data_IF_029099026767
#
_entry.id   IF_029099026767
#
_cell.length_a   1.000
_cell.length_b   1.000
_cell.length_c   1.000
_cell.angle_alpha   90.00
_cell.angle_beta   90.00
_cell.angle_gamma   90.00
#
_symmetry.space_group_name_H-M   'P 1'
#
loop_
_entity.id
_entity.type
_entity.pdbx_description
1 polymer ?
#
# COMPACT_ATOMS: atom_id res chain seq x y z
N UNK A 1 -25.18 36.83 21.09
CA UNK A 1 -25.33 36.01 19.49
C UNK A 1 -24.08 35.53 20.23
N UNK A 2 -22.78 36.42 20.02
CA UNK A 2 -21.46 35.45 20.20
C UNK A 2 -21.44 34.97 21.57
N UNK A 3 -22.09 35.16 22.46
CA UNK A 3 -21.86 34.50 23.65
C UNK A 3 -22.84 32.98 24.09
N UNK A 4 -24.13 33.29 23.18
CA UNK A 4 -24.62 31.98 23.45
C UNK A 4 -24.13 30.97 22.27
N UNK A 5 -23.29 31.60 20.97
CA UNK A 5 -22.67 30.22 20.65
C UNK A 5 -21.47 30.00 20.68
N UNK A 6 -20.71 30.94 22.30
CA UNK A 6 -19.47 30.57 22.69
C UNK A 6 -19.78 29.01 23.80
N UNK A 7 -20.91 29.43 24.34
CA UNK A 7 -21.42 27.85 24.94
C UNK A 7 -21.62 26.22 24.38
N UNK A 8 -22.14 26.50 22.96
CA UNK A 8 -21.83 25.10 21.93
C UNK A 8 -20.78 24.77 21.36
N UNK A 9 -19.60 25.81 21.07
CA UNK A 9 -18.45 25.82 20.44
C UNK A 9 -17.29 25.00 21.17
N UNK A 10 -17.17 24.26 21.00
CA UNK A 10 -15.84 23.10 21.46
C UNK A 10 -14.92 23.84 22.00
N UNK A 11 -13.44 24.22 22.70
CA UNK A 11 -12.85 24.89 22.88
C UNK A 11 -11.81 23.92 22.34
N UNK A 12 -10.61 24.15 21.34
CA UNK A 12 -9.21 23.91 20.96
C UNK A 12 -8.38 22.79 21.88
N UNK A 13 -8.30 23.40 22.81
CA UNK A 13 -7.55 22.77 23.96
C UNK A 13 -8.67 21.54 24.10
N UNK A 14 -9.68 21.51 24.38
CA UNK A 14 -10.50 19.88 25.08
C UNK A 14 -10.60 19.59 24.05
N UNK A 15 -10.72 19.72 22.53
CA UNK A 15 -10.57 18.80 21.39
C UNK A 15 -9.14 17.87 21.34
N UNK A 16 -8.23 18.76 21.51
CA UNK A 16 -6.65 18.19 21.45
C UNK A 16 -6.68 17.27 22.46
N UNK A 17 -7.13 17.66 23.61
CA UNK A 17 -7.11 16.19 24.88
C UNK A 17 -7.47 15.58 24.77
N UNK A 18 -9.28 14.76 23.99
CA UNK A 18 -10.02 14.31 23.73
C UNK A 18 -9.44 13.69 22.95
N UNK A 19 -8.61 14.25 21.87
CA UNK A 19 -8.00 13.19 20.97
C UNK A 19 -6.52 12.52 21.38
N UNK A 20 -6.51 12.88 21.88
CA UNK A 20 -5.02 12.45 23.08
C UNK A 20 -5.47 11.44 23.86
N UNK A 21 -6.13 11.70 25.00
CA UNK A 21 -6.91 10.68 25.12
C UNK A 21 -7.34 9.65 24.70
N UNK A 22 -7.71 9.32 23.27
CA UNK A 22 -8.68 8.32 22.87
C UNK A 22 -7.41 7.48 21.73
N UNK A 23 -6.39 8.19 21.89
CA UNK A 23 -4.84 7.58 21.34
C UNK A 23 -4.36 6.95 22.15
N UNK A 24 -3.87 7.61 23.79
CA UNK A 24 -3.63 6.92 24.84
C UNK A 24 -4.21 5.66 24.97
N UNK A 25 -5.52 5.65 25.26
CA UNK A 25 -6.89 4.21 25.59
C UNK A 25 -7.13 3.56 24.85
N UNK A 26 -5.87 3.69 23.12
CA UNK A 26 -6.59 3.12 22.42
C UNK A 26 -7.84 2.79 21.99
N UNK A 27 -8.70 3.87 22.26
CA UNK A 27 -10.00 3.66 21.61
C UNK A 27 -10.75 3.18 20.10
N UNK A 28 -11.61 1.83 20.62
CA UNK A 28 -11.93 2.05 19.21
C UNK A 28 -12.98 2.18 18.59
N UNK A 29 -12.86 2.69 17.47
CA UNK A 29 -14.20 3.61 16.66
C UNK A 29 -15.73 3.43 17.36
N UNK A 30 -15.90 1.99 17.08
CA UNK A 30 -17.19 1.59 17.84
C UNK A 30 -17.42 2.32 19.35
N UNK A 31 -16.54 2.37 20.37
CA UNK A 31 -16.96 3.42 21.56
C UNK A 31 -16.77 4.75 21.15
N UNK A 32 -16.50 5.15 20.57
CA UNK A 32 -16.69 6.97 20.54
C UNK A 32 -16.31 7.49 18.92
N UNK A 33 -17.19 6.92 18.03
CA UNK A 33 -17.22 7.36 16.41
C UNK A 33 -17.28 8.66 16.89
N UNK A 34 -17.86 9.76 17.64
CA UNK A 34 -17.57 11.30 17.88
C UNK A 34 -16.56 11.84 17.13
N UNK A 35 -15.29 11.39 17.81
CA UNK A 35 -13.79 11.37 18.21
C UNK A 35 -13.28 11.40 16.55
N UNK A 36 -13.99 9.82 15.61
CA UNK A 36 -13.67 9.50 14.33
C UNK A 36 -13.83 10.77 13.70
N UNK A 37 -15.52 10.68 13.47
CA UNK A 37 -15.88 11.55 12.85
C UNK A 37 -16.08 12.66 12.89
N UNK A 38 -16.19 13.13 13.61
CA UNK A 38 -16.52 14.68 13.60
C UNK A 38 -15.10 15.18 14.38
N UNK A 39 -14.87 15.12 15.31
CA UNK A 39 -13.87 16.38 16.19
C UNK A 39 -12.30 15.86 15.40
N UNK A 40 -11.76 14.65 14.65
CA UNK A 40 -10.69 14.56 14.34
C UNK A 40 -10.82 15.61 12.96
N UNK A 41 -11.99 15.46 11.69
CA UNK A 41 -12.10 16.24 11.34
C UNK A 41 -12.03 17.43 10.86
N UNK A 42 -12.64 17.93 11.97
CA UNK A 42 -12.74 19.51 12.26
C UNK A 42 -11.86 20.12 12.53
N UNK A 43 -10.90 19.35 13.54
CA UNK A 43 -10.15 20.09 14.01
C UNK A 43 -8.65 20.09 13.15
N UNK A 44 -8.51 19.58 12.27
CA UNK A 44 -7.66 18.91 10.51
C UNK A 44 -8.03 19.95 10.11
N UNK A 45 -9.61 20.35 10.35
CA UNK A 45 -9.91 21.92 9.07
C UNK A 45 -9.63 22.99 9.51
N UNK A 46 -10.09 22.99 11.17
CA UNK A 46 -9.53 24.00 11.64
C UNK A 46 -7.78 24.58 11.65
N UNK A 47 -7.45 23.56 12.08
CA UNK A 47 -5.96 24.25 11.89
C UNK A 47 -5.20 24.37 10.63
N UNK A 48 -5.41 23.71 9.84
CA UNK A 48 -5.06 24.05 8.55
C UNK A 48 -5.51 25.25 7.92
N UNK A 49 -6.39 25.83 8.33
CA UNK A 49 -7.56 27.12 7.73
C UNK A 49 -6.61 28.16 8.62
N UNK A 50 -6.31 28.29 10.19
CA UNK A 50 -6.11 29.35 11.13
C UNK A 50 -4.39 28.96 11.24
N UNK A 51 -3.96 27.81 10.62
CA UNK A 51 -2.19 28.11 10.44
C UNK A 51 -1.93 29.43 9.93
N UNK A 52 -2.24 29.66 8.95
CA UNK A 52 -1.73 31.50 7.92
C UNK A 52 -2.18 32.30 8.73
N UNK A 53 -2.96 32.55 10.05
CA UNK A 53 -3.03 33.53 11.05
C UNK A 53 -2.22 32.81 12.25
N UNK A 54 -1.57 32.19 12.23
CA UNK A 54 -0.92 31.21 13.46
C UNK A 54 0.72 32.48 14.50
N UNK A 55 1.34 31.62 15.11
CA UNK A 55 2.51 32.36 15.65
C UNK A 55 3.29 31.90 14.57
N UNK A 56 3.16 31.18 13.26
CA UNK A 56 4.63 30.59 12.84
C UNK A 56 4.32 31.65 11.27
N UNK A 57 3.26 32.00 11.09
CA UNK A 57 3.02 32.73 10.16
C UNK A 57 4.24 34.16 9.98
N UNK A 58 4.16 33.86 8.75
CA UNK A 58 5.50 35.34 8.23
C UNK A 58 4.99 36.30 8.12
N UNK A 59 3.90 36.75 8.51
CA UNK A 59 3.54 38.54 8.34
C UNK A 59 3.03 38.61 9.75
N UNK A 60 3.66 38.98 10.53
CA UNK A 60 3.19 39.14 12.68
C UNK A 60 2.22 39.79 13.00
N UNK A 61 1.78 40.71 11.57
CA UNK A 61 0.38 41.87 11.61
C UNK A 61 -0.46 41.42 11.74
N UNK A 62 -0.42 39.82 10.82
CA UNK A 62 -1.30 39.07 10.04
C UNK A 62 -2.18 38.48 11.58
N UNK A 63 -1.15 38.11 12.42
CA UNK A 63 -1.33 36.76 13.32
C UNK A 63 -2.62 37.16 14.41
N UNK A 64 -3.32 36.05 14.38
CA UNK A 64 -4.73 36.49 15.43
C UNK A 64 -4.94 35.24 15.99
N UNK A 65 -4.23 33.68 15.72
CA UNK A 65 -4.64 32.89 17.14
C UNK A 65 -3.41 32.57 17.38
N UNK A 66 -3.15 31.57 18.17
CA UNK A 66 -1.84 30.94 19.04
C UNK A 66 -1.32 29.51 17.81
N UNK A 67 -2.51 28.68 16.71
CA UNK A 67 -1.98 28.00 16.23
C UNK A 67 -0.30 27.72 15.69
N UNK A 68 0.34 26.65 15.86
CA UNK A 68 1.90 26.68 15.04
C UNK A 68 1.84 25.32 15.02
N UNK A 69 3.07 24.45 14.68
CA UNK A 69 4.13 23.57 14.42
C UNK A 69 3.91 22.70 15.12
N UNK A 70 3.68 23.11 16.56
CA UNK A 70 3.35 21.63 17.15
C UNK A 70 1.64 21.19 17.68
N UNK A 71 0.53 22.75 16.96
CA UNK A 71 -0.78 22.28 16.85
C UNK A 71 -0.57 21.01 15.81
N UNK A 72 -0.16 21.08 15.05
CA UNK A 72 -0.49 20.77 13.38
C UNK A 72 0.53 19.05 14.39
N UNK A 73 1.62 18.90 14.47
CA UNK A 73 2.42 17.80 14.92
C UNK A 73 1.18 16.92 15.92
N UNK A 74 1.21 17.38 17.13
CA UNK A 74 -0.15 16.87 18.13
C UNK A 74 -1.19 15.72 16.86
N UNK A 75 -1.80 16.97 16.36
CA UNK A 75 -3.21 16.10 15.56
C UNK A 75 -2.59 15.47 14.82
N UNK A 76 -1.34 15.12 14.17
CA UNK A 76 -0.93 14.75 12.95
C UNK A 76 -0.22 12.99 13.77
N UNK A 77 1.00 13.43 14.34
CA UNK A 77 1.02 12.19 15.61
C UNK A 77 0.00 11.17 16.14
N UNK A 78 -1.11 11.70 16.49
CA UNK A 78 -2.50 11.10 17.08
C UNK A 78 -3.23 10.48 15.97
N UNK A 79 -3.12 11.16 14.56
CA UNK A 79 -3.27 10.59 13.47
C UNK A 79 -2.61 9.11 13.27
N UNK A 80 -1.26 9.43 12.71
CA UNK A 80 -0.28 8.05 13.05
C UNK A 80 -0.36 7.01 13.56
N UNK A 81 -0.75 7.53 15.46
CA UNK A 81 -0.90 6.29 16.41
C UNK A 81 -2.10 5.97 15.92
N UNK A 82 -3.22 6.19 16.09
CA UNK A 82 -4.44 5.61 15.41
C UNK A 82 -4.27 4.77 14.37
N UNK A 83 -3.89 5.03 13.42
CA UNK A 83 -3.20 4.53 11.96
C UNK A 83 -2.54 3.27 12.43
N UNK A 84 -1.55 3.62 13.49
CA UNK A 84 -0.73 2.21 13.58
C UNK A 84 -0.92 1.53 14.43
N UNK A 85 -1.71 1.90 15.82
CA UNK A 85 -2.37 0.70 16.80
C UNK A 85 -3.43 -0.12 15.61
N UNK A 86 -4.21 0.48 15.05
CA UNK A 86 -5.43 -0.55 14.68
C UNK A 86 -4.89 -1.18 13.32
N UNK A 87 -3.66 -1.22 12.12
CA UNK A 87 -3.08 -2.26 12.11
C UNK A 87 -3.57 -3.50 12.06
N UNK A 88 -4.68 -3.95 10.65
CA UNK A 88 -4.74 -5.37 11.11
C UNK A 88 -6.33 -5.25 11.68
N UNK A 89 -6.87 -4.29 12.02
CA UNK A 89 -8.35 -4.59 13.09
C UNK A 89 -9.11 -5.01 11.69
N UNK A 90 -10.07 -5.70 12.16
CA UNK A 90 -10.91 -6.31 11.33
C UNK A 90 -12.09 -5.17 10.60
N UNK A 91 -12.57 -4.28 11.63
CA UNK A 91 -13.84 -3.22 11.69
C UNK A 91 -13.04 -1.51 11.76
N UNK A 92 -11.87 -1.76 10.64
CA UNK A 92 -10.89 -0.71 10.45
C UNK A 92 -11.02 0.00 8.87
N UNK A 93 -12.59 0.09 8.40
CA UNK A 93 -12.93 1.20 7.57
C UNK A 93 -12.91 2.39 7.80
N UNK A 94 -12.89 2.55 8.80
CA UNK A 94 -12.41 3.97 8.91
C UNK A 94 -10.95 4.90 9.19
N UNK A 95 -10.26 3.74 8.91
CA UNK A 95 -8.68 4.51 9.01
C UNK A 95 -8.36 5.09 7.61
N UNK A 96 -8.60 4.72 6.19
CA UNK A 96 -8.16 5.50 4.95
C UNK A 96 -9.04 6.66 5.32
N UNK A 97 -10.12 6.79 6.13
CA UNK A 97 -11.13 8.42 6.36
C UNK A 97 -10.07 9.02 7.20
N UNK A 98 -9.63 8.54 8.37
CA UNK A 98 -9.16 9.51 9.01
C UNK A 98 -7.45 9.66 8.35
N UNK A 99 -7.03 8.88 8.18
CA UNK A 99 -5.48 9.05 6.97
C UNK A 99 -6.10 10.67 5.72
N UNK A 100 -7.20 10.51 5.34
CA UNK A 100 -7.42 11.94 4.46
C UNK A 100 -7.58 12.85 5.43
N UNK A 101 -7.77 13.09 6.58
CA UNK A 101 -8.07 14.27 7.38
C UNK A 101 -6.30 14.67 7.87
N UNK A 102 -5.55 13.47 8.45
CA UNK A 102 -4.08 14.05 8.35
C UNK A 102 -3.30 14.71 7.38
N UNK A 103 -3.87 14.01 6.00
CA UNK A 103 -3.03 14.78 4.33
C UNK A 103 -3.46 16.06 4.03
N UNK A 104 -4.99 16.42 5.26
CA UNK A 104 -4.99 17.98 5.27
C UNK A 104 -4.17 18.88 6.01
N UNK A 105 -3.50 18.50 6.98
CA UNK A 105 -2.34 19.47 7.85
C UNK A 105 -1.31 19.10 7.51
N UNK A 106 -1.26 18.25 6.94
CA UNK A 106 0.13 17.38 6.97
C UNK A 106 1.25 18.56 5.76
N UNK A 107 0.70 19.43 4.86
CA UNK A 107 1.80 20.80 4.68
C UNK A 107 2.55 21.62 6.01
N UNK A 108 2.14 21.27 6.99
CA UNK A 108 2.78 21.92 8.59
C UNK A 108 3.39 21.60 9.17
N UNK A 109 3.39 20.15 8.94
CA UNK A 109 4.19 19.26 10.19
C UNK A 109 5.78 19.51 9.90
N UNK A 110 6.28 19.24 10.89
CA UNK A 110 7.80 19.06 10.85
C UNK A 110 8.49 17.78 10.46
N UNK A 111 9.49 17.57 10.71
CA UNK A 111 10.50 16.57 10.66
C UNK A 111 10.19 15.57 11.47
N UNK A 112 10.12 15.87 12.87
CA UNK A 112 10.01 15.50 14.14
C UNK A 112 9.59 14.14 14.20
N UNK A 113 8.14 13.88 13.90
CA UNK A 113 7.14 12.66 13.69
C UNK A 113 8.12 10.99 13.07
N UNK A 114 8.82 11.37 11.96
CA UNK A 114 9.94 10.44 11.54
C UNK A 114 10.56 9.07 12.20
N UNK A 115 11.41 9.65 13.39
CA UNK A 115 11.52 8.60 14.09
C UNK A 115 10.47 7.65 15.13
N UNK A 116 9.72 8.53 15.90
CA UNK A 116 9.10 7.67 17.02
C UNK A 116 7.40 7.39 16.40
N UNK A 117 7.22 8.04 15.14
CA UNK A 117 5.62 7.52 14.71
C UNK A 117 5.50 7.41 13.47
N UNK A 118 6.55 7.51 12.28
CA UNK A 118 6.59 7.22 10.98
C UNK A 118 7.23 5.77 10.86
N UNK A 119 8.32 5.91 11.62
CA UNK A 119 9.35 4.24 11.21
C UNK A 119 8.55 3.39 12.27
N UNK A 120 8.07 3.37 12.97
CA UNK A 120 7.44 2.14 13.71
C UNK A 120 5.93 1.59 13.14
N UNK A 121 5.26 2.61 12.42
CA UNK A 121 4.22 2.31 11.89
C UNK A 121 4.42 1.41 10.39
N UNK A 122 5.38 1.89 9.92
CA UNK A 122 5.80 1.18 8.51
C UNK A 122 6.35 -0.17 8.97
N UNK A 123 7.27 -0.02 10.10
CA UNK A 123 8.18 -1.51 10.45
C UNK A 123 6.58 -2.45 10.78
N UNK A 124 5.44 -1.89 11.74
CA UNK A 124 4.36 -2.89 11.87
C UNK A 124 3.56 -3.25 10.61
N UNK A 125 3.58 -2.53 9.75
CA UNK A 125 2.84 -2.67 7.94
C UNK A 125 3.76 -4.10 7.72
N UNK A 126 5.14 -3.73 7.44
CA UNK A 126 5.79 -4.81 7.28
C UNK A 126 5.98 -5.64 7.35
N UNK A 127 5.85 -5.90 9.22
CA UNK A 127 5.59 -7.18 9.93
C UNK A 127 4.83 -7.72 9.32
N UNK A 128 2.77 -7.07 9.49
CA UNK A 128 2.10 -7.31 9.03
C UNK A 128 1.89 -7.90 7.45
N UNK A 129 2.57 -7.57 6.38
CA UNK A 129 2.99 -7.81 5.41
C UNK A 129 3.47 -9.70 4.85
N UNK A 130 4.45 -9.41 5.69
CA UNK A 130 4.73 -10.84 6.25
C UNK A 130 4.52 -11.93 6.42
N UNK A 131 3.70 -11.53 7.40
CA UNK A 131 2.73 -12.23 8.09
C UNK A 131 1.51 -12.75 7.30
N UNK A 132 1.09 -11.91 6.49
CA UNK A 132 0.14 -12.38 5.47
C UNK A 132 0.84 -13.27 4.00
N UNK A 133 2.08 -13.18 3.91
CA UNK A 133 2.63 -13.54 2.33
C UNK A 133 3.25 -15.05 2.95
N UNK A 134 3.44 -15.43 4.20
CA UNK A 134 3.92 -16.34 4.39
C UNK A 134 2.29 -17.56 4.58
N UNK A 135 0.92 -16.70 5.43
CA UNK A 135 0.06 -17.25 5.17
C UNK A 135 -0.64 -17.90 3.65
N UNK A 136 0.04 -17.01 2.71
CA UNK A 136 -0.08 -17.38 1.39
C UNK A 136 0.64 -18.52 1.13
N UNK A 137 2.48 -18.45 1.47
CA UNK A 137 2.79 -19.69 0.91
C UNK A 137 2.51 -20.74 1.71
N UNK A 138 1.84 -20.83 2.92
CA UNK A 138 1.36 -21.94 3.47
C UNK A 138 -0.11 -22.90 2.81
N UNK A 139 -0.96 -21.79 2.19
CA UNK A 139 -2.40 -22.54 1.22
C UNK A 139 -1.54 -23.17 -0.11
N UNK A 140 -0.44 -22.19 -0.10
CA UNK A 140 0.12 -23.28 -1.49
C UNK A 140 0.78 -24.45 -1.14
N UNK A 141 1.22 -24.81 -0.20
CA UNK A 141 1.94 -25.66 0.42
C UNK A 141 1.59 -27.17 1.51
N UNK A 142 0.16 -26.58 2.11
CA UNK A 142 -0.91 -27.17 2.79
C UNK A 142 -2.17 -26.57 2.48
N UNK A 143 -3.25 -26.96 1.23
CA UNK A 143 -4.11 -26.72 1.09
C UNK A 143 -5.20 -27.14 2.00
N UNK A 144 -5.15 -28.00 2.35
CA UNK A 144 -5.96 -28.50 3.08
C UNK A 144 -5.87 -27.81 4.87
N UNK A 145 -5.13 -27.40 5.49
CA UNK A 145 -4.57 -27.29 6.36
C UNK A 145 -5.07 -25.39 6.56
N UNK A 146 -5.28 -24.86 5.55
CA UNK A 146 -5.32 -23.46 5.47
C UNK A 146 -6.36 -23.07 4.66
N UNK A 147 -7.44 -22.13 5.20
CA UNK A 147 -8.48 -21.07 5.07
C UNK A 147 -8.27 -20.31 4.07
N UNK A 148 -8.69 -20.35 2.91
CA UNK A 148 -8.45 -19.61 1.57
C UNK A 148 -9.36 -18.49 1.81
N UNK A 149 -10.38 -18.36 2.65
CA UNK A 149 -11.07 -17.41 2.82
C UNK A 149 -10.16 -16.49 3.88
N UNK A 150 -9.72 -16.64 4.79
CA UNK A 150 -9.06 -16.04 5.75
C UNK A 150 -7.59 -15.61 5.45
N UNK A 151 -7.16 -16.38 4.11
CA UNK A 151 -6.10 -15.64 3.60
C UNK A 151 -6.69 -14.69 2.84
N UNK A 152 -7.57 -14.82 1.95
CA UNK A 152 -7.94 -13.46 1.18
C UNK A 152 -8.37 -12.90 2.20
N UNK A 153 -8.96 -12.93 3.43
CA UNK A 153 -9.52 -11.61 4.47
C UNK A 153 -8.45 -10.69 4.89
N UNK A 154 -7.03 -11.28 5.23
CA UNK A 154 -6.04 -10.75 6.08
C UNK A 154 -5.46 -10.18 4.42
N UNK A 155 -5.30 -10.74 3.36
CA UNK A 155 -4.57 -9.60 2.63
C UNK A 155 -5.28 -8.32 2.22
N UNK A 156 -6.98 -7.99 2.13
CA UNK A 156 -7.70 -7.19 2.12
C UNK A 156 -7.54 -6.13 3.06
N UNK A 157 -7.13 -7.02 4.78
CA UNK A 157 -6.78 -5.72 5.45
C UNK A 157 -5.62 -5.56 5.21
N UNK A 158 -4.80 -6.09 4.33
CA UNK A 158 -2.99 -5.72 4.48
C UNK A 158 -3.40 -4.61 3.43
N UNK A 159 -4.12 -4.28 2.44
CA UNK A 159 -4.40 -3.77 1.32
C UNK A 159 -4.65 -2.63 1.93
N UNK A 160 -5.78 -2.12 2.78
CA UNK A 160 -6.34 -1.04 3.18
C UNK A 160 -5.35 -0.56 4.15
N UNK A 161 -4.93 -1.28 4.95
CA UNK A 161 -3.91 -0.32 5.91
C UNK A 161 -2.90 -0.05 5.16
N UNK A 162 -2.22 -0.23 3.97
CA UNK A 162 -1.27 -0.42 2.92
C UNK A 162 -1.96 1.13 2.51
N UNK A 163 -3.15 1.09 1.90
CA UNK A 163 -3.70 2.95 1.15
C UNK A 163 -4.35 3.62 2.08
N UNK A 164 -4.03 3.21 3.55
CA UNK A 164 -4.45 4.23 4.53
C UNK A 164 -2.87 5.05 5.02
N UNK A 165 -1.63 4.18 5.26
CA UNK A 165 -0.85 4.76 5.33
C UNK A 165 0.36 5.67 4.33
N UNK A 166 -0.03 4.57 3.04
CA UNK A 166 1.17 5.15 2.34
C UNK A 166 1.13 6.76 1.50
N UNK A 167 -0.45 7.32 1.32
CA UNK A 167 -0.59 8.37 0.97
C UNK A 167 -0.02 9.29 1.88
N UNK A 168 0.08 9.13 3.36
CA UNK A 168 0.42 10.04 4.55
C UNK A 168 2.06 10.49 3.74
N UNK A 169 2.73 8.95 4.21
CA UNK A 169 4.07 8.58 3.39
C UNK A 169 4.93 9.44 2.53
N UNK A 170 3.81 9.25 1.38
CA UNK A 170 4.18 9.95 0.15
C UNK A 170 4.49 11.30 0.29
N UNK A 171 3.03 12.21 0.69
CA UNK A 171 3.29 13.38 0.82
C UNK A 171 3.84 14.14 2.15
N UNK A 172 4.56 13.33 3.00
CA UNK A 172 5.55 13.14 4.20
C UNK A 172 6.81 13.41 3.86
N UNK A 173 6.92 12.45 3.15
CA UNK A 173 8.75 12.40 2.18
C UNK A 173 8.72 13.72 1.17
N UNK A 174 7.31 14.07 0.31
CA UNK A 174 7.98 14.94 -0.69
C UNK A 174 7.84 16.53 0.23
N UNK A 175 7.36 16.48 1.50
CA UNK A 175 7.71 17.68 1.93
C UNK A 175 9.17 17.67 2.85
N UNK A 176 9.77 16.66 2.69
CA UNK A 176 10.56 16.80 3.55
C UNK A 176 12.32 16.39 2.33
N UNK A 177 11.56 15.65 1.20
CA UNK A 177 12.61 15.30 0.62
C UNK A 177 14.27 15.96 0.36
N UNK A 178 14.60 17.48 0.37
CA UNK A 178 15.48 18.21 0.50
C UNK A 178 15.94 17.82 1.63
N UNK A 179 15.61 18.07 3.01
CA UNK A 179 16.29 17.58 3.72
C UNK A 179 16.67 17.07 3.84
N UNK A 180 15.96 15.80 3.48
CA UNK A 180 16.41 13.90 3.89
C UNK A 180 18.03 13.54 2.88
N UNK A 181 17.64 14.66 1.98
CA UNK A 181 18.59 14.30 0.31
C UNK A 181 20.19 14.46 1.47
N UNK A 182 20.03 16.00 1.66
CA UNK A 182 21.01 16.73 1.98
C UNK A 182 21.65 16.05 3.58
N UNK A 183 20.67 15.60 4.28
CA UNK A 183 20.78 15.02 6.30
C UNK A 183 20.28 13.81 6.04
N UNK A 184 20.69 13.03 5.33
CA UNK A 184 20.19 11.57 5.22
C UNK A 184 19.99 11.52 7.15
N UNK A 185 19.05 10.66 7.82
CA UNK A 185 19.20 9.56 8.80
C UNK A 185 18.78 8.22 8.41
N UNK A 186 19.25 7.44 9.17
CA UNK A 186 18.99 5.75 9.74
C UNK A 186 17.29 5.34 10.27
N UNK A 187 16.39 6.73 10.16
CA UNK A 187 15.38 6.27 10.29
C UNK A 187 15.26 6.47 8.72
N UNK A 188 15.06 7.54 8.04
CA UNK A 188 14.74 7.62 6.31
C UNK A 188 14.86 6.33 5.42
N UNK A 189 16.30 5.90 5.92
CA UNK A 189 17.07 4.63 5.33
C UNK A 189 15.96 3.44 5.81
N UNK A 190 15.63 2.70 6.81
CA UNK A 190 15.09 1.83 7.01
C UNK A 190 13.34 2.03 7.08
N UNK A 191 12.72 3.31 7.09
CA UNK A 191 12.02 3.96 6.62
C UNK A 191 11.43 3.09 4.88
N UNK A 192 12.58 3.96 3.89
CA UNK A 192 12.63 2.63 2.49
C UNK A 192 12.99 1.57 2.52
N UNK A 193 13.95 0.86 3.20
CA UNK A 193 14.03 -0.43 3.49
C UNK A 193 12.71 -1.32 3.78
N UNK A 194 11.85 -0.98 4.42
CA UNK A 194 10.60 -1.05 4.98
C UNK A 194 9.65 -1.27 4.05
N UNK A 195 9.55 -0.14 2.93
CA UNK A 195 8.78 -0.08 1.88
C UNK A 195 9.01 -1.16 1.25
N UNK A 196 10.48 -1.07 0.99
CA UNK A 196 10.62 -1.92 -0.68
C UNK A 196 10.73 -3.40 -0.06
N UNK A 197 10.54 -3.74 1.23
CA UNK A 197 10.29 -5.29 1.41
C UNK A 197 8.58 -5.58 1.20
N UNK A 198 7.66 -4.69 1.45
CA UNK A 198 6.50 -4.70 0.53
C UNK A 198 6.13 -4.35 -0.44
N UNK A 199 7.05 -3.99 -1.05
CA UNK A 199 6.99 -4.04 -2.09
C UNK A 199 7.30 -5.17 -3.53
N UNK A 200 8.26 -6.11 -2.23
CA UNK A 200 8.47 -7.17 -2.79
C UNK A 200 7.63 -8.23 -2.63
N UNK A 201 7.03 -8.15 -1.47
CA UNK A 201 5.78 -9.41 -1.53
C UNK A 201 4.53 -9.02 -2.41
N UNK A 202 4.12 -7.96 -2.71
CA UNK A 202 3.23 -7.01 -3.44
C UNK A 202 3.43 -7.99 -4.71
N UNK A 203 4.74 -7.59 -5.68
CA UNK A 203 5.20 -8.34 -6.65
C UNK A 203 5.51 -9.76 -6.93
N UNK A 204 5.29 -9.83 -5.83
CA UNK A 204 5.27 -11.80 -5.71
C UNK A 204 4.45 -12.16 -5.47
N UNK A 205 3.25 -11.91 -4.80
CA UNK A 205 1.84 -12.08 -4.28
C UNK A 205 0.70 -11.87 -5.34
N UNK A 206 0.15 -12.82 -5.56
CA UNK A 206 -1.03 -12.96 -6.75
C UNK A 206 -2.36 -12.18 -5.84
N UNK A 207 -2.32 -12.57 -4.70
CA UNK A 207 -3.58 -12.52 -3.82
C UNK A 207 -3.46 -10.69 -3.30
N UNK A 208 -2.06 -10.41 -2.92
CA UNK A 208 -2.22 -8.88 -2.73
C UNK A 208 -2.01 -7.74 -4.16
N UNK A 209 -1.70 -8.24 -4.95
CA UNK A 209 -2.24 -7.62 -5.99
C UNK A 209 -3.87 -7.64 -6.90
N UNK A 210 -4.34 -9.35 -6.49
CA UNK A 210 -5.70 -9.05 -6.65
C UNK A 210 -6.81 -8.32 -6.22
N UNK A 211 -6.45 -8.62 -4.08
CA UNK A 211 -7.14 -7.84 -3.12
C UNK A 211 -6.94 -6.38 -3.38
N UNK A 212 -5.92 -5.65 -3.96
CA UNK A 212 -5.49 -4.67 -4.19
C UNK A 212 -6.73 -3.96 -5.40
N UNK A 213 -6.62 -4.73 -6.20
CA UNK A 213 -7.73 -4.44 -7.30
C UNK A 213 -9.07 -4.32 -7.13
N UNK A 214 -9.75 -4.76 -5.81
CA UNK A 214 -10.96 -6.06 -5.47
C UNK A 214 -10.98 -4.35 -4.44
N UNK A 215 -9.88 -3.99 -3.96
CA UNK A 215 -9.96 -2.42 -2.77
C UNK A 215 -10.19 -1.54 -3.91
N UNK A 216 -9.45 -1.21 -4.90
CA UNK A 216 -9.69 -0.01 -6.07
C UNK A 216 -11.18 0.40 -6.23
N UNK A 217 -11.57 -0.97 -6.59
CA UNK A 217 -12.60 -1.37 -7.62
C UNK A 217 -14.05 -0.73 -6.83
N UNK A 218 -14.07 -0.88 -5.14
CA UNK A 218 -14.89 -0.26 -4.11
C UNK A 218 -14.64 1.06 -3.84
N UNK A 219 -13.42 1.31 -3.99
CA UNK A 219 -13.20 2.94 -3.32
C UNK A 219 -13.75 3.99 -4.20
N UNK A 220 -13.04 3.79 -5.49
CA UNK A 220 -14.21 4.24 -7.10
C UNK A 220 -15.19 4.72 -6.64
N UNK A 221 -15.87 3.37 -6.25
CA UNK A 221 -18.00 3.73 -6.06
C UNK A 221 -18.30 4.61 -4.83
N UNK A 222 -17.03 4.37 -3.76
CA UNK A 222 -17.05 5.19 -2.64
C UNK A 222 -17.29 7.05 -2.72
N UNK A 223 -15.92 7.45 -3.64
CA UNK A 223 -15.36 8.44 -4.00
C UNK A 223 -16.01 9.65 -4.88
N UNK A 224 -16.93 9.38 -5.50
CA UNK A 224 -17.77 10.06 -6.72
C UNK A 224 -18.72 10.86 -6.05
N UNK A 225 -18.91 12.35 -5.94
CA UNK A 225 -20.04 13.02 -5.97
C UNK A 225 -21.02 13.05 -7.40
N UNK A 226 -21.90 11.75 -7.19
CA UNK A 226 -22.89 11.51 -7.93
C UNK A 226 -22.34 10.57 -8.75
N UNK A 227 -22.63 9.34 -8.09
CA UNK A 227 -22.32 8.19 -8.51
C UNK A 227 -24.38 8.04 -8.58
N UNK A 228 -24.77 8.09 -9.79
CA UNK A 228 -25.80 7.85 -10.39
C UNK A 228 -25.83 6.18 -10.13
N UNK A 229 -26.08 5.72 -9.22
CA UNK A 229 -26.60 4.08 -9.64
C UNK A 229 -27.49 3.77 -10.85
N UNK A 230 -26.47 3.73 -12.06
CA UNK A 230 -27.04 2.81 -12.81
C UNK A 230 -27.69 1.88 -13.09
N UNK A 231 -28.74 1.69 -12.94
CA UNK A 231 -29.33 0.07 -12.33
C UNK A 231 -29.71 -0.52 -14.23
N UNK A 232 -29.42 -1.71 -14.15
CA UNK A 232 -29.94 -2.47 -15.35
C UNK A 232 -28.80 -2.51 -16.50
N UNK A 233 -29.59 -2.44 -17.94
CA UNK A 233 -28.77 -2.35 -18.92
C UNK A 233 -27.79 -2.02 -18.87
N UNK A 234 -27.54 -0.35 -18.36
CA UNK A 234 -26.38 0.66 -18.57
C UNK A 234 -25.38 0.20 -17.53
N UNK A 235 -25.20 -0.43 -16.52
CA UNK A 235 -24.16 -1.01 -15.69
C UNK A 235 -23.69 -2.71 -16.65
N UNK A 236 -24.42 -3.28 -17.50
CA UNK A 236 -23.80 -4.58 -17.68
C UNK A 236 -23.24 -3.78 -19.10
N UNK A 237 -23.60 -2.63 -20.18
CA UNK A 237 -22.99 -1.98 -20.85
C UNK A 237 -21.29 -1.40 -20.14
N UNK A 238 -21.70 -0.77 -19.43
CA UNK A 238 -20.36 0.02 -18.98
C UNK A 238 -19.19 -1.09 -18.13
N UNK A 239 -19.54 -2.38 -17.33
CA UNK A 239 -18.64 -3.68 -17.60
C UNK A 239 -18.83 -4.18 -18.34
N UNK A 240 -19.05 -3.66 -19.70
CA UNK A 240 -18.84 -4.96 -20.38
C UNK A 240 -17.89 -3.77 -21.63
N UNK A 241 -17.89 -2.67 -21.43
CA UNK A 241 -17.40 -1.65 -22.25
C UNK A 241 -15.77 -1.93 -21.04
N UNK A 242 -15.63 -1.70 -20.15
CA UNK A 242 -15.06 -1.90 -19.35
C UNK A 242 -13.40 -2.97 -19.37
N UNK A 243 -14.82 -4.00 -19.80
CA UNK A 243 -13.69 -5.10 -20.04
C UNK A 243 -13.36 -5.18 -21.30
N UNK A 244 -13.66 -4.03 -22.34
CA UNK A 244 -13.19 -4.29 -23.50
C UNK A 244 -12.14 -3.28 -23.76
N UNK A 245 -11.49 -2.13 -22.94
CA UNK A 245 -10.63 -0.97 -23.01
C UNK A 245 -9.68 -1.41 -21.94
N UNK A 246 -9.70 -2.23 -20.77
CA UNK A 246 -8.96 -3.27 -20.17
C UNK A 246 -7.68 -3.65 -20.85
N UNK A 247 -7.69 -3.52 -21.72
CA UNK A 247 -6.28 -4.27 -22.61
C UNK A 247 -5.15 -2.59 -23.20
N UNK A 248 -3.91 -2.68 -22.31
CA UNK A 248 -2.89 -2.54 -22.03
C UNK A 248 -2.68 -0.47 -22.17
N UNK A 249 -3.28 -0.81 -20.50
CA UNK A 249 -2.41 0.27 -19.83
C UNK A 249 -1.83 -0.64 -18.30
N UNK A 250 -0.72 -0.02 -18.00
CA UNK A 250 0.07 -0.83 -17.28
C UNK A 250 -0.29 -1.01 -15.78
N UNK A 251 -1.64 -1.72 -15.18
CA UNK A 251 -2.57 -1.60 -14.05
C UNK A 251 -1.58 -1.04 -13.46
N UNK A 252 -0.87 -2.28 -12.83
CA UNK A 252 0.44 -2.10 -11.54
C UNK A 252 0.97 -0.42 -11.92
N UNK A 253 1.24 0.24 -12.37
CA UNK A 253 1.42 1.73 -12.19
C UNK A 253 0.89 3.06 -11.91
N UNK A 254 -0.91 1.77 -11.27
CA UNK A 254 -1.56 3.13 -10.60
C UNK A 254 -1.61 2.05 -9.13
N UNK A 255 -0.95 1.57 -8.63
CA UNK A 255 -0.66 0.51 -7.60
C UNK A 255 -0.09 1.76 -6.44
N UNK A 256 -1.09 1.60 -5.25
CA UNK A 256 -0.16 3.17 -4.17
C UNK A 256 1.43 2.29 -3.77
N UNK A 257 1.49 0.76 -3.66
CA UNK A 257 2.59 0.25 -3.31
C UNK A 257 3.40 0.77 -4.14
N UNK A 258 3.50 1.00 -6.00
CA UNK A 258 4.14 0.65 -6.51
C UNK A 258 4.46 2.82 -6.71
N UNK A 259 3.75 3.48 -6.75
CA UNK A 259 3.79 4.74 -6.07
C UNK A 259 4.47 5.28 -5.02
N UNK A 260 4.41 4.77 -4.05
CA UNK A 260 5.02 4.96 -2.84
C UNK A 260 6.57 4.42 -2.98
N UNK A 261 6.62 2.84 -3.36
CA UNK A 261 8.01 2.59 -3.87
C UNK A 261 9.19 4.05 -4.09
N UNK A 262 8.54 4.22 -5.52
CA UNK A 262 8.90 5.13 -6.55
C UNK A 262 9.26 6.27 -5.84
N UNK A 263 8.34 6.72 -4.85
CA UNK A 263 8.62 8.53 -4.23
C UNK A 263 9.86 8.35 -3.54
N UNK A 264 9.79 6.93 -2.28
CA UNK A 264 10.74 6.73 -1.49
C UNK A 264 12.15 6.40 -2.13
N UNK A 265 11.89 6.10 -3.62
CA UNK A 265 13.08 5.67 -4.16
C UNK A 265 14.80 6.48 -4.24
N UNK A 266 14.61 7.92 -4.30
CA UNK A 266 15.45 8.96 -4.31
C UNK A 266 16.37 8.65 -2.96
N UNK A 267 15.52 8.33 -1.82
CA UNK A 267 16.28 8.61 -0.50
C UNK A 267 17.03 6.90 -0.42
N UNK A 268 16.41 6.03 -0.53
CA UNK A 268 16.80 4.58 -0.69
C UNK A 268 18.27 4.98 -1.61
N UNK A 269 18.17 4.97 -2.86
CA UNK A 269 19.64 5.58 -3.40
C UNK A 269 20.36 6.54 -2.91
N UNK A 270 20.34 7.44 -2.20
CA UNK A 270 21.25 7.85 -1.60
C UNK A 270 21.93 7.00 -0.42
N UNK A 271 21.57 6.24 -0.15
CA UNK A 271 22.50 5.24 0.64
C UNK A 271 23.50 5.00 -0.22
N UNK A 272 23.68 4.60 -1.38
CA UNK A 272 24.41 4.07 -2.24
C UNK A 272 25.63 5.10 -2.61
N UNK A 273 26.87 4.15 -2.89
CA UNK A 273 28.06 4.98 -3.44
C UNK A 273 27.61 5.10 -5.05
N UNK A 274 28.90 5.85 -5.61
CA UNK A 274 28.74 5.90 -6.79
C UNK A 274 29.17 5.39 -7.66
N UNK A 275 29.88 3.91 -6.95
CA UNK A 275 30.14 2.98 -7.66
C UNK A 275 29.01 1.63 -7.73
N UNK A 276 28.19 1.93 -6.62
CA UNK A 276 26.69 0.79 -6.41
C UNK A 276 25.66 1.70 -7.55
N UNK A 277 25.53 2.67 -7.67
CA UNK A 277 24.39 3.74 -8.19
C UNK A 277 24.69 3.31 -9.77
N UNK A 278 26.17 3.41 -10.33
CA UNK A 278 26.46 2.69 -11.88
C UNK A 278 25.97 1.39 -11.96
N UNK A 279 26.31 0.63 -11.32
CA UNK A 279 25.75 -1.16 -11.09
C UNK A 279 24.19 -0.65 -11.37
N UNK A 280 23.51 -0.26 -10.54
CA UNK A 280 22.36 0.08 -10.18
C UNK A 280 21.53 0.53 -11.83
N UNK A 281 22.40 1.75 -12.19
CA UNK A 281 21.73 1.88 -13.66
C UNK A 281 22.33 1.03 -14.88
N UNK A 282 23.30 0.24 -14.51
CA UNK A 282 23.43 -1.12 -15.79
C UNK A 282 22.54 -1.94 -15.62
N UNK A 283 21.86 -2.72 -14.31
CA UNK A 283 20.87 -3.14 -13.93
C UNK A 283 19.77 -2.80 -14.58
N UNK A 284 19.44 -1.63 -14.00
CA UNK A 284 17.70 -0.91 -15.16
C UNK A 284 18.30 -1.19 -16.62
N UNK A 285 19.16 -0.47 -17.17
CA UNK A 285 19.13 -0.49 -18.83
C UNK A 285 19.23 -2.28 -19.31
N UNK A 286 19.85 -3.31 -18.64
CA UNK A 286 19.49 -4.34 -18.97
C UNK A 286 18.27 -5.33 -18.74
N UNK A 287 17.16 -4.69 -17.44
CA UNK A 287 15.93 -4.91 -17.75
C UNK A 287 15.22 -4.32 -18.54
N UNK A 288 15.32 -2.71 -18.85
CA UNK A 288 14.43 -2.36 -19.79
C UNK A 288 14.85 -2.94 -21.35
N UNK A 289 16.38 -3.83 -21.41
CA UNK A 289 16.22 -4.31 -22.67
C UNK A 289 16.18 -5.67 -22.22
N UNK A 290 14.97 -6.47 -21.45
CA UNK A 290 14.55 -7.38 -21.14
C UNK A 290 15.58 -8.83 -21.18
N UNK A 291 16.87 -8.86 -20.50
CA UNK A 291 17.66 -9.35 -20.44
C UNK A 291 17.22 -10.79 -19.08
N UNK A 292 17.87 -11.74 -19.28
CA UNK A 292 17.38 -12.46 -18.64
C UNK A 292 17.62 -12.57 -16.92
N UNK A 293 16.62 -12.37 -15.90
CA UNK A 293 17.02 -11.71 -14.55
C UNK A 293 18.47 -12.89 -14.03
N UNK A 294 18.64 -13.82 -14.60
CA UNK A 294 19.94 -15.07 -13.72
C UNK A 294 20.84 -14.16 -14.23
N UNK A 295 21.15 -13.54 -15.71
CA UNK A 295 22.30 -12.87 -15.97
C UNK A 295 22.78 -11.45 -15.58
N UNK A 296 21.34 -11.00 -15.22
CA UNK A 296 21.31 -10.13 -14.50
C UNK A 296 22.11 -9.66 -13.33
N UNK A 297 21.68 -10.91 -12.11
CA UNK A 297 21.84 -11.69 -10.66
C UNK A 297 23.76 -11.82 -11.05
N UNK A 298 23.83 -12.58 -11.81
CA UNK A 298 25.52 -12.64 -12.09
C UNK A 298 25.84 -12.02 -12.63
N UNK A 299 25.49 -10.71 -13.13
CA UNK A 299 26.44 -9.06 -13.49
C UNK A 299 26.37 -8.52 -12.13
N UNK A 300 25.67 -8.74 -11.05
CA UNK A 300 25.35 -8.18 -10.09
C UNK A 300 26.55 -8.33 -8.89
N UNK A 301 26.21 -9.83 -9.04
CA UNK A 301 27.55 -10.95 -8.36
C UNK A 301 29.11 -10.30 -8.57
N UNK A 302 28.92 -10.67 -9.90
CA UNK A 302 30.32 -10.12 -10.25
C UNK A 302 31.16 -8.82 -10.00
N UNK A 303 30.03 -7.61 -10.53
CA UNK A 303 29.97 -6.48 -10.57
C UNK A 303 30.58 -5.69 -8.71
N UNK A 304 29.93 -7.00 -7.75
CA UNK A 304 30.12 -6.36 -6.39
C UNK A 304 31.55 -6.99 -5.67
N UNK A 305 31.74 -8.78 -6.89
CA UNK A 305 32.97 -8.97 -6.20
C UNK A 305 34.58 -8.79 -6.83
N UNK A 306 34.35 -7.97 -7.96
CA UNK A 306 35.46 -7.17 -8.28
C UNK A 306 36.31 -6.15 -7.11
N UNK A 307 37.48 -6.75 -6.83
CA UNK A 307 38.45 -5.62 -5.48
C UNK A 307 38.64 -4.67 -5.89
N UNK A 308 38.37 -3.44 -5.53
CA UNK A 308 38.86 -2.01 -6.44
C UNK A 308 40.36 -2.58 -7.27
N UNK A 309 40.35 -2.76 -8.76
CA UNK A 309 41.37 -2.29 -9.22
C UNK A 309 41.91 -0.46 -9.20
N UNK A 310 43.06 -0.22 -7.95
CA UNK A 310 43.68 0.77 -8.05
C UNK A 310 44.80 0.53 -9.09
N UNK A 311 44.34 0.41 -10.37
CA UNK A 311 45.58 0.84 -11.23
C UNK A 311 46.04 1.83 -11.55
N UNK A 312 47.86 2.04 -10.79
CA UNK A 312 48.29 3.19 -10.57
C UNK A 312 48.48 4.37 -11.72
N UNK A 313 48.16 3.69 -12.84
CA UNK A 313 48.00 4.93 -14.08
C UNK A 313 46.74 5.32 -14.70
N UNK A 314 45.82 5.09 -13.94
CA UNK A 314 44.68 5.55 -14.25
C UNK A 314 44.15 7.03 -13.99
N UNK A 315 44.21 7.55 -15.15
CA UNK A 315 44.03 9.12 -15.24
C UNK A 315 42.55 9.58 -14.11
N UNK A 316 41.77 8.60 -13.90
CA UNK A 316 40.30 8.63 -13.19
C UNK A 316 40.55 8.47 -11.97
N UNK A 317 41.57 8.08 -11.29
CA UNK A 317 41.59 7.70 -9.46
C UNK A 317 41.10 8.10 -8.76
N UNK A 318 41.53 10.12 -8.82
CA UNK A 318 40.74 11.12 -7.91
C UNK A 318 39.87 11.30 -8.16
N UNK A 319 38.63 11.13 -9.59
CA UNK A 319 37.40 11.06 -9.61
C UNK A 319 36.46 9.51 -8.63
N UNK A 320 37.06 8.45 -8.87
CA UNK A 320 36.96 7.26 -7.87
C UNK A 320 37.02 7.36 -6.71
N UNK A 321 38.10 7.96 -6.64
CA UNK A 321 38.84 8.04 -4.66
C UNK A 321 37.62 9.63 -4.36
N UNK A 322 37.01 10.24 -5.05
CA UNK A 322 36.37 11.44 -4.40
C UNK A 322 34.74 11.40 -4.35
N UNK A 323 34.26 10.49 -5.74
CA UNK A 323 32.94 9.40 -5.48
C UNK A 323 32.76 7.95 -4.41
N UNK A 324 33.92 7.62 -4.35
CA UNK A 324 34.36 7.11 -3.47
C UNK A 324 34.09 7.74 -1.79
N UNK A 325 34.75 8.52 -1.41
CA UNK A 325 34.78 9.37 -0.49
C UNK A 325 33.77 10.01 -0.02
N UNK A 326 32.94 10.25 -1.26
CA UNK A 326 31.22 10.92 -0.72
C UNK A 326 30.30 9.57 -0.82
N UNK A 327 30.55 8.58 -1.62
CA UNK A 327 30.19 7.30 -1.03
C UNK A 327 29.81 6.63 0.21
N UNK A 328 31.26 6.25 0.82
CA UNK A 328 31.70 6.06 1.73
C UNK A 328 31.44 6.78 3.18
N UNK A 329 31.08 8.09 3.35
CA UNK A 329 30.36 9.06 4.03
C UNK A 329 28.64 8.95 3.77
N UNK A 330 28.05 8.29 3.20
CA UNK A 330 27.00 7.97 3.30
C UNK A 330 26.01 6.29 3.08
N UNK A 331 27.09 5.39 3.08
CA UNK A 331 27.10 4.56 3.44
C UNK A 331 26.90 4.29 4.86
N UNK A 332 25.99 4.55 5.70
CA UNK A 332 26.32 4.42 7.36
C UNK A 332 25.67 2.77 7.79
N UNK A 333 27.19 2.12 8.11
CA UNK A 333 26.58 0.58 8.29
C UNK A 333 25.39 -0.52 8.71
N UNK A 334 25.47 -0.01 6.70
CA UNK A 334 24.59 -1.39 6.14
C UNK A 334 25.30 -2.41 5.64
N UNK A 335 26.42 -3.30 6.99
CA UNK A 335 27.01 -4.04 6.87
C UNK A 335 25.75 -5.65 6.70
N UNK A 336 24.77 -4.91 7.18
CA UNK A 336 23.66 -5.63 7.20
C UNK A 336 22.67 -6.59 5.81
N UNK A 337 23.09 -5.59 4.88
CA UNK A 337 22.79 -5.54 3.61
C UNK A 337 23.53 -6.80 2.70
N UNK A 338 24.56 -7.59 3.19
CA UNK A 338 25.35 -8.14 2.56
C UNK A 338 24.65 -9.24 3.00
N UNK A 339 24.75 -9.87 1.15
CA UNK A 339 24.26 -11.46 0.99
C UNK A 339 23.13 -11.80 1.18
N UNK A 340 22.20 -12.05 2.12
CA UNK A 340 21.06 -12.79 2.23
C UNK A 340 19.45 -12.06 2.30
N UNK A 341 19.48 -10.82 2.00
CA UNK A 341 17.88 -10.39 1.56
C UNK A 341 17.82 -10.42 0.11
N UNK A 342 18.65 -10.90 -1.10
CA UNK A 342 18.08 -10.89 -2.47
C UNK A 342 18.20 -12.62 -2.78
N UNK A 343 18.68 -13.36 -1.66
CA UNK A 343 18.73 -14.61 -2.62
C UNK A 343 17.72 -15.71 -1.84
N UNK A 344 16.86 -15.91 -2.02
CA UNK A 344 16.57 -17.31 -2.70
C UNK A 344 15.10 -17.15 -2.90
N UNK A 345 15.16 -17.70 -3.77
CA UNK A 345 13.93 -18.60 -4.84
C UNK A 345 14.91 -20.10 -5.18
N UNK A 346 13.80 -20.96 -4.82
CA UNK A 346 13.57 -22.20 -5.86
C UNK A 346 13.11 -21.76 -7.08
N UNK A 347 13.55 -21.77 -8.16
CA UNK A 347 13.13 -22.89 -9.06
C UNK A 347 11.97 -21.79 -9.79
N UNK A 348 12.40 -21.55 -11.44
CA UNK A 348 11.40 -21.36 -12.43
C UNK A 348 10.04 -22.07 -12.87
N UNK A 349 9.15 -22.03 -12.42
CA UNK A 349 7.65 -22.82 -12.87
C UNK A 349 7.83 -22.20 -14.66
N UNK A 350 7.65 -22.94 -15.46
CA UNK A 350 7.55 -23.07 -16.86
C UNK A 350 6.65 -21.66 -17.63
N UNK A 351 7.18 -21.80 -18.67
CA UNK A 351 6.09 -20.86 -19.91
C UNK A 351 4.44 -21.39 -19.54
N UNK A 352 3.83 -20.38 -18.93
CA UNK A 352 2.50 -20.96 -18.82
C UNK A 352 1.65 -20.61 -20.25
N UNK A 353 1.99 -21.16 -21.45
CA UNK A 353 0.55 -21.31 -22.16
C UNK A 353 -0.57 -21.76 -21.72
N UNK A 354 -1.62 -20.79 -21.63
CA UNK A 354 -3.07 -20.73 -21.40
C UNK A 354 -3.51 -21.82 -21.99
N UNK A 355 -3.80 -22.74 -21.17
CA UNK A 355 -4.62 -24.21 -21.34
C UNK A 355 -5.73 -23.90 -20.68
N UNK A 356 -7.13 -23.43 -21.75
CA UNK A 356 -8.06 -23.27 -21.28
C UNK A 356 -8.66 -25.12 -20.48
N UNK A 357 -8.86 -24.50 -19.33
CA UNK A 357 -9.63 -25.92 -18.86
C UNK A 357 -10.62 -26.32 -18.64
N UNK A 358 -11.64 -25.89 -19.57
CA UNK A 358 -12.81 -25.91 -20.01
C UNK A 358 -12.90 -25.72 -21.37
N UNK A 359 -13.66 -27.13 -22.28
CA UNK A 359 -13.53 -27.19 -23.89
C UNK A 359 -14.99 -26.51 -23.66
N UNK A 360 -14.96 -25.87 -24.79
CA UNK A 360 -16.15 -25.19 -25.63
C UNK A 360 -17.33 -26.24 -25.30
N UNK A 361 -17.24 -26.96 -25.78
CA UNK A 361 -18.35 -28.07 -25.54
C UNK A 361 -19.13 -28.56 -24.15
N UNK A 362 -18.10 -28.31 -23.37
CA UNK A 362 -18.31 -28.15 -21.70
C UNK A 362 -19.30 -27.13 -21.28
N UNK A 363 -18.76 -25.70 -22.20
CA UNK A 363 -19.44 -24.48 -21.38
C UNK A 363 -20.75 -24.67 -22.01
N UNK A 364 -21.21 -25.60 -23.48
CA UNK A 364 -22.43 -25.42 -24.39
C UNK A 364 -23.14 -26.12 -23.37
N UNK A 365 -22.87 -27.38 -23.17
CA UNK A 365 -23.71 -28.66 -21.62
C UNK A 365 -23.67 -27.41 -20.52
N UNK A 366 -22.92 -27.34 -19.75
CA UNK A 366 -23.70 -26.03 -18.62
C UNK A 366 -24.46 -25.07 -18.71
N UNK A 367 -24.43 -24.27 -19.95
CA UNK A 367 -25.39 -23.56 -19.95
C UNK A 367 -26.83 -24.40 -21.10
N UNK A 368 -27.02 -25.75 -21.71
CA UNK A 368 -27.73 -26.52 -21.75
C UNK A 368 -28.76 -26.58 -20.67
N UNK A 369 -27.96 -27.12 -18.84
CA UNK A 369 -28.54 -27.54 -18.13
C UNK A 369 -29.36 -26.78 -17.27
N UNK A 370 -29.27 -25.23 -17.94
CA UNK A 370 -29.79 -24.05 -17.11
C UNK A 370 -31.12 -23.77 -17.78
N UNK A 371 -31.18 -24.75 -19.03
CA UNK A 371 -32.53 -24.52 -19.42
C UNK A 371 -33.15 -25.44 -19.51
N UNK A 372 -32.98 -26.38 -18.59
CA UNK A 372 -33.45 -27.56 -18.11
C UNK A 372 -34.68 -27.28 -17.67
N UNK A 373 -35.96 -28.17 -17.55
CA UNK A 373 -37.36 -27.48 -17.22
C UNK A 373 -37.92 -28.36 -16.19
N UNK A 374 -38.21 -27.41 -15.21
CA UNK A 374 -38.81 -28.17 -13.74
C UNK A 374 -39.63 -29.63 -13.49
N UNK A 375 -39.31 -30.26 -12.85
CA UNK A 375 -40.47 -31.41 -13.61
C UNK A 375 -41.97 -31.46 -13.28
N UNK A 376 -42.33 -30.44 -12.16
CA UNK A 376 -43.42 -30.09 -12.03
C UNK A 376 -44.39 -29.32 -13.28
N UNK A 377 -43.12 -28.93 -14.21
CA UNK A 377 -44.01 -28.22 -15.38
C UNK A 377 -44.33 -29.44 -16.80
N UNK A 378 -43.99 -30.49 -16.85
CA UNK A 378 -43.94 -31.30 -17.57
C UNK A 378 -45.33 -31.62 -17.89
N UNK A 379 -45.67 -32.30 -19.26
CA UNK A 379 -46.97 -32.44 -19.32
C UNK A 379 -47.53 -34.25 -19.08
N UNK A 380 -48.48 -34.30 -17.80
CA UNK A 380 -48.68 -35.18 -17.72
C UNK A 380 -48.37 -37.20 -18.67
N UNK A 381 -48.26 -36.48 -19.96
CA UNK A 381 -48.16 -38.32 -20.69
C UNK A 381 -46.30 -37.93 -21.33
N UNK A 382 -45.63 -37.14 -20.11
CA UNK A 382 -43.92 -37.50 -20.10
C UNK A 382 -43.70 -38.30 -19.04
N UNK A 383 -44.44 -39.01 -18.23
CA UNK A 383 -44.56 -39.95 -17.34
C UNK A 383 -43.47 -41.00 -17.71
N UNK A 384 -43.15 -41.15 -18.82
CA UNK A 384 -41.86 -42.29 -19.76
C UNK A 384 -40.59 -42.50 -18.90
N UNK A 385 -40.13 -41.15 -18.42
CA UNK A 385 -39.27 -41.21 -17.42
C UNK A 385 -38.60 -42.03 -16.23
N UNK A 386 -39.88 -42.11 -15.94
CA UNK A 386 -40.11 -42.63 -14.57
C UNK A 386 -39.44 -44.52 -14.68
N UNK A 387 -39.87 -45.14 -15.99
CA UNK A 387 -39.76 -46.70 -16.30
C UNK A 387 -38.00 -47.20 -16.01
N UNK A 388 -37.18 -45.88 -16.43
CA UNK A 388 -35.71 -46.46 -16.16
C UNK A 388 -35.53 -46.70 -14.69
N UNK A 389 -35.38 -45.84 -14.11
CA UNK A 389 -35.70 -45.70 -12.60
C UNK A 389 -36.00 -46.49 -12.07
N UNK A 390 -37.23 -47.13 -11.92
CA UNK A 390 -37.44 -48.42 -11.58
C UNK A 390 -37.53 -50.18 -12.23
N UNK A 391 -36.17 -49.95 -13.46
CA UNK A 391 -35.92 -51.17 -14.11
C UNK A 391 -34.80 -51.64 -13.26
N UNK A 392 -34.10 -50.69 -12.07
CA UNK A 392 -32.85 -51.17 -11.46
C UNK A 392 -32.85 -51.68 -10.41
N UNK A 393 -33.98 -52.55 -9.73
CA UNK A 393 -33.96 -53.35 -8.25
C UNK A 393 -34.56 -54.42 -8.98
N UNK A 394 -35.29 -54.97 -10.23
CA UNK A 394 -35.12 -56.20 -10.71
C UNK A 394 -34.00 -56.93 -11.18
N UNK A 395 -32.57 -57.03 -10.63
CA UNK A 395 -31.86 -58.02 -11.27
C UNK A 395 -30.83 -58.21 -10.47
#
# INVERSE_FOLDING_TARGET
>A
MLHSLSTNVPHLQKLLDDIDHAVQENIKYANSPNIFDIDLPLICSYLHYWWDYGTDCVDADRQLTNVNSQSMNRVFVAVLKLLGEHIGEHNGRWLCRVASFGQKIIAHVTCDPMKDYFLPVTQKLRAKAEYVFREEERLKTHPDDVDEGLVAEVHALQVRDTYAFFPLLMKYTDLHRAQWLKCPSSETDEVYANVAIIFSMWSHSQHFKREELNFMAQFEDESGPGAQIKTGKAAIAERKKKRREGKVRNKESGSVVVQCFKRLLPVGLNVFGGRELDIVQHCKEKFLQKENDEKIRDFIRAALGIPERTDPTDKNVWQRKLYNKIGKSQMRDIDALSQESVVEHPQASLTNAWKKVVSTQRKRAVVACFRMVALYTLPAFSSYYFLPFFSLELT
#
